data_IF_752195878747
#
_entry.id   IF_752195878747
#
_cell.length_a   1.000
_cell.length_b   1.000
_cell.length_c   1.000
_cell.angle_alpha   90.00
_cell.angle_beta   90.00
_cell.angle_gamma   90.00
#
_symmetry.space_group_name_H-M   'P 1'
#
loop_
_entity.id
_entity.type
_entity.pdbx_description
1 polymer ?
#
# COMPACT_ATOMS: atom_id res chain seq x y z
N UNK A 1 -22.83 -25.62 -1.02
CA UNK A 1 -23.04 -26.99 -1.50
C UNK A 1 -22.51 -27.38 -2.88
N UNK A 2 -21.30 -28.41 -2.02
CA UNK A 2 -20.68 -28.90 -2.96
C UNK A 2 -19.65 -29.99 -2.88
N UNK A 3 -20.43 -31.04 -3.06
CA UNK A 3 -20.04 -32.52 -2.47
C UNK A 3 -19.53 -32.96 -4.09
N UNK A 4 -18.73 -34.02 -4.21
CA UNK A 4 -18.54 -34.18 -5.81
C UNK A 4 -19.85 -34.60 -6.45
N UNK A 5 -19.73 -34.10 -7.83
CA UNK A 5 -21.41 -34.17 -8.58
C UNK A 5 -21.16 -35.60 -9.34
N UNK A 6 -21.12 -36.80 -8.14
CA UNK A 6 -21.80 -37.93 -8.61
C UNK A 6 -23.48 -37.75 -9.06
N UNK A 7 -23.65 -38.16 -10.61
CA UNK A 7 -24.79 -38.19 -10.95
C UNK A 7 -25.83 -39.04 -9.79
N UNK A 8 -26.67 -37.94 -9.29
CA UNK A 8 -27.52 -38.48 -8.35
C UNK A 8 -29.02 -38.80 -9.52
N UNK A 9 -29.55 -39.43 -9.97
CA UNK A 9 -30.63 -39.61 -10.92
C UNK A 9 -31.76 -39.25 -10.04
N UNK A 10 -31.36 -38.37 -8.81
CA UNK A 10 -32.79 -38.03 -8.52
C UNK A 10 -32.71 -36.67 -8.10
N UNK A 11 -32.08 -35.95 -8.81
CA UNK A 11 -32.54 -34.21 -9.00
C UNK A 11 -32.51 -33.60 -10.26
N UNK A 12 -33.18 -33.21 -10.77
CA UNK A 12 -33.49 -32.01 -11.90
C UNK A 12 -32.96 -31.48 -12.45
N UNK A 13 -32.39 -30.21 -11.29
CA UNK A 13 -31.66 -28.92 -11.42
C UNK A 13 -30.85 -28.91 -9.97
N UNK A 14 -29.71 -28.69 -10.46
CA UNK A 14 -28.68 -28.10 -9.00
C UNK A 14 -28.23 -27.00 -9.40
N UNK A 15 -27.39 -26.21 -8.43
CA UNK A 15 -26.66 -24.95 -8.29
C UNK A 15 -27.00 -24.25 -6.91
N UNK A 16 -26.31 -22.96 -7.52
CA UNK A 16 -25.44 -22.51 -8.53
C UNK A 16 -24.03 -22.98 -8.27
N UNK A 17 -23.15 -23.35 -9.39
CA UNK A 17 -21.88 -23.84 -9.49
C UNK A 17 -21.24 -23.23 -10.50
N UNK A 18 -19.81 -23.21 -10.56
CA UNK A 18 -18.82 -22.89 -11.34
C UNK A 18 -19.22 -24.19 -12.68
N UNK A 19 -19.42 -23.29 -13.60
CA UNK A 19 -19.37 -24.22 -15.03
C UNK A 19 -18.09 -24.60 -15.02
N UNK A 20 -17.78 -26.25 -15.67
CA UNK A 20 -15.90 -26.18 -15.77
C UNK A 20 -16.28 -27.50 -16.93
N UNK A 21 -15.36 -27.98 -17.50
CA UNK A 21 -15.25 -28.96 -18.44
C UNK A 21 -15.63 -30.63 -18.40
N UNK A 22 -15.14 -30.79 -17.03
CA UNK A 22 -14.90 -31.86 -16.86
C UNK A 22 -16.46 -31.86 -15.28
N UNK A 23 -17.16 -31.05 -15.24
CA UNK A 23 -18.68 -31.05 -15.09
C UNK A 23 -19.68 -31.06 -16.46
N UNK A 24 -19.25 -30.52 -17.69
CA UNK A 24 -20.05 -30.24 -18.49
C UNK A 24 -20.02 -31.83 -19.13
N UNK A 25 -19.18 -32.65 -18.60
CA UNK A 25 -18.88 -33.69 -19.35
C UNK A 25 -20.28 -34.44 -18.90
N UNK A 26 -20.65 -34.64 -17.84
CA UNK A 26 -21.66 -35.55 -17.04
C UNK A 26 -23.29 -34.65 -16.72
N UNK A 27 -23.06 -33.38 -16.61
CA UNK A 27 -24.54 -32.50 -16.80
C UNK A 27 -24.48 -31.68 -17.79
N UNK A 28 -25.76 -31.38 -18.23
CA UNK A 28 -26.28 -29.48 -18.89
C UNK A 28 -26.34 -29.02 -18.21
N UNK A 29 -25.87 -28.13 -18.69
CA UNK A 29 -25.45 -26.01 -18.18
C UNK A 29 -26.82 -25.41 -18.95
N UNK A 30 -27.27 -24.71 -17.88
CA UNK A 30 -28.59 -23.57 -17.94
C UNK A 30 -27.52 -22.32 -18.55
N UNK A 31 -27.88 -21.31 -19.45
CA UNK A 31 -27.20 -20.22 -19.33
C UNK A 31 -26.77 -20.01 -18.21
N UNK A 32 -25.63 -19.50 -18.13
CA UNK A 32 -24.98 -18.36 -17.06
C UNK A 32 -25.82 -17.34 -16.22
N UNK A 33 -25.55 -17.79 -15.05
CA UNK A 33 -26.54 -16.61 -14.25
C UNK A 33 -25.30 -15.89 -13.76
N UNK A 34 -24.21 -15.71 -13.58
CA UNK A 34 -23.36 -14.70 -13.76
C UNK A 34 -21.86 -15.29 -13.77
N UNK A 35 -20.77 -14.53 -13.33
CA UNK A 35 -19.40 -14.51 -13.72
C UNK A 35 -18.85 -14.11 -12.53
N UNK A 36 -17.40 -14.95 -11.97
CA UNK A 36 -16.80 -14.55 -11.13
C UNK A 36 -15.36 -15.05 -11.45
N UNK A 37 -14.56 -14.14 -10.26
CA UNK A 37 -13.04 -14.48 -10.53
C UNK A 37 -12.76 -14.96 -8.46
N UNK A 38 -11.44 -15.74 -9.07
CA UNK A 38 -11.02 -16.45 -7.89
C UNK A 38 -10.03 -15.00 -6.98
N UNK A 39 -10.26 -14.83 -5.64
CA UNK A 39 -9.72 -13.74 -4.80
C UNK A 39 -9.16 -14.49 -4.11
N UNK A 40 -8.06 -13.90 -3.09
CA UNK A 40 -7.38 -14.60 -1.88
C UNK A 40 -8.10 -14.01 -0.54
N UNK A 41 -7.96 -14.06 0.72
CA UNK A 41 -8.72 -13.67 1.72
C UNK A 41 -7.90 -13.69 2.49
N UNK A 42 -7.72 -12.45 2.78
CA UNK A 42 -6.48 -12.44 3.95
C UNK A 42 -6.61 -11.86 4.88
N UNK A 43 -5.89 -11.51 5.95
CA UNK A 43 -6.12 -10.76 7.63
C UNK A 43 -5.15 -9.56 6.99
N UNK A 44 -5.43 -8.23 7.55
CA UNK A 44 -5.13 -6.89 7.76
C UNK A 44 -3.52 -6.97 8.27
N UNK A 45 -2.56 -6.50 7.83
CA UNK A 45 -1.71 -6.00 8.69
C UNK A 45 -0.87 -4.97 8.82
N UNK A 46 -0.38 -4.17 9.59
CA UNK A 46 0.08 -2.60 9.86
C UNK A 46 1.16 -3.09 8.37
N UNK A 47 1.00 -1.70 7.63
CA UNK A 47 1.85 -1.46 6.51
C UNK A 47 2.93 -1.48 7.47
N UNK A 48 4.12 -1.85 7.17
CA UNK A 48 5.20 -1.57 7.53
C UNK A 48 5.64 -0.65 8.06
N UNK A 49 5.77 -0.17 9.49
CA UNK A 49 5.85 1.31 9.79
C UNK A 49 7.46 1.79 9.37
N UNK A 50 7.67 1.73 8.31
CA UNK A 50 9.15 2.38 7.96
C UNK A 50 9.64 3.54 9.14
N UNK A 51 9.98 3.17 9.95
CA UNK A 51 10.66 4.39 11.31
C UNK A 51 11.42 5.80 10.25
N UNK A 52 11.67 5.64 8.61
CA UNK A 52 12.18 6.51 8.38
C UNK A 52 11.43 6.97 6.95
N UNK A 53 10.26 7.03 7.50
CA UNK A 53 9.02 8.31 6.52
C UNK A 53 9.19 8.87 6.16
N UNK A 54 9.32 9.59 7.13
CA UNK A 54 10.14 11.47 6.94
C UNK A 54 10.61 11.70 6.05
N UNK A 55 11.67 10.59 5.42
CA UNK A 55 12.51 11.04 4.28
C UNK A 55 12.10 10.56 3.19
N UNK A 56 11.06 9.56 3.34
CA UNK A 56 10.02 9.24 1.78
C UNK A 56 9.16 9.92 1.48
N UNK A 57 9.00 11.05 2.44
CA UNK A 57 7.94 12.29 1.54
C UNK A 57 8.49 12.88 0.65
N UNK A 58 9.44 12.80 0.41
CA UNK A 58 9.45 13.39 -1.11
C UNK A 58 10.91 12.55 -1.11
N UNK A 59 10.77 12.47 -3.05
CA UNK A 59 11.25 11.84 -3.74
C UNK A 59 12.64 12.23 -3.21
N UNK A 60 13.83 10.87 -3.78
CA UNK A 60 15.48 11.12 -3.78
C UNK A 60 15.45 12.39 -4.96
N UNK A 61 14.76 12.27 -5.40
CA UNK A 61 15.51 13.58 -6.84
C UNK A 61 14.75 15.14 -6.33
N UNK A 62 13.34 15.09 -5.63
CA UNK A 62 13.40 16.22 -4.78
C UNK A 62 14.13 16.73 -3.82
N UNK A 63 14.60 16.15 -3.13
CA UNK A 63 15.34 16.06 -2.16
C UNK A 63 17.05 16.55 -2.41
N UNK A 64 17.62 16.26 -3.77
CA UNK A 64 18.65 16.40 -4.83
C UNK A 64 18.39 17.52 -5.19
N UNK A 65 17.09 18.70 -5.81
CA UNK A 65 17.07 19.27 -6.00
C UNK A 65 17.03 20.83 -5.17
N UNK A 66 16.40 20.69 -3.72
CA UNK A 66 16.91 21.42 -2.38
C UNK A 66 18.09 21.85 -2.60
N UNK A 67 18.98 20.37 -2.24
CA UNK A 67 20.17 20.45 -2.23
C UNK A 67 20.74 21.67 -3.24
N UNK A 68 20.41 21.29 -4.19
CA UNK A 68 20.92 21.62 -5.72
C UNK A 68 20.55 23.33 -5.31
N UNK A 69 19.40 23.65 -5.15
CA UNK A 69 19.17 24.71 -4.82
C UNK A 69 19.30 25.79 -3.91
N UNK A 70 20.16 25.19 -2.97
CA UNK A 70 20.21 25.99 -1.70
C UNK A 70 22.07 26.09 -2.56
N UNK A 71 22.53 25.44 -3.22
CA UNK A 71 23.91 25.63 -3.89
C UNK A 71 23.69 26.84 -5.12
N UNK A 72 22.98 26.78 -5.82
CA UNK A 72 22.54 27.50 -6.94
C UNK A 72 22.60 29.06 -6.20
N UNK A 73 21.22 28.99 -5.38
CA UNK A 73 20.98 30.27 -4.21
C UNK A 73 22.38 30.76 -3.69
N UNK A 74 23.38 29.98 -2.61
CA UNK A 74 24.67 29.83 -2.21
C UNK A 74 25.62 31.24 -3.57
N UNK A 75 25.62 29.88 -4.49
CA UNK A 75 26.32 30.92 -5.53
C UNK A 75 26.13 32.15 -5.99
N UNK A 76 24.65 32.42 -6.35
CA UNK A 76 24.10 33.86 -6.98
C UNK A 76 24.96 34.98 -5.27
N UNK A 77 24.32 34.54 -4.31
CA UNK A 77 24.26 35.68 -3.44
C UNK A 77 26.16 35.90 -3.24
N UNK A 78 26.77 34.77 -3.04
CA UNK A 78 28.46 35.03 -3.33
C UNK A 78 28.68 36.08 -4.78
N UNK A 79 28.30 35.60 -6.06
CA UNK A 79 28.62 36.03 -7.08
C UNK A 79 28.12 37.68 -6.94
N UNK A 80 26.90 38.05 -6.19
CA UNK A 80 26.71 39.58 -6.10
C UNK A 80 27.57 39.93 -4.90
N UNK A 81 28.51 39.58 -3.52
CA UNK A 81 29.42 39.78 -3.14
C UNK A 81 30.65 40.19 -3.60
N UNK A 82 31.07 39.34 -4.59
CA UNK A 82 32.20 39.54 -5.58
C UNK A 82 32.09 40.09 -7.06
N UNK A 83 30.93 40.96 -7.12
CA UNK A 83 30.74 41.94 -8.14
C UNK A 83 30.92 43.76 -7.45
N UNK A 84 30.73 43.34 -5.96
CA UNK A 84 30.78 44.68 -5.01
C UNK A 84 32.27 44.58 -4.93
N UNK A 85 32.42 46.08 -5.37
CA UNK A 85 34.14 46.27 -4.84
C UNK A 85 34.24 46.26 -3.26
N UNK A 86 34.43 45.41 -2.76
CA UNK A 86 34.89 45.32 -1.30
C UNK A 86 36.04 45.31 -1.11
N UNK A 87 36.38 45.78 -0.03
CA UNK A 87 37.94 46.81 0.45
C UNK A 87 38.51 45.13 1.43
N UNK A 88 37.98 44.19 1.07
CA UNK A 88 38.40 43.40 2.28
C UNK A 88 39.05 42.32 1.99
N UNK A 89 40.41 41.29 1.56
CA UNK A 89 40.75 40.41 1.52
C UNK A 89 40.52 38.85 2.41
N UNK A 90 39.32 38.87 2.58
CA UNK A 90 38.77 37.84 2.98
C UNK A 90 38.72 36.60 2.27
N UNK A 91 39.21 35.19 2.28
CA UNK A 91 39.63 34.62 1.44
C UNK A 91 37.97 33.97 1.23
N UNK A 92 37.94 34.38 -0.63
CA UNK A 92 36.95 33.94 -1.03
C UNK A 92 36.56 32.79 -0.65
N UNK A 93 36.82 31.63 -0.62
CA UNK A 93 36.35 30.41 -0.49
C UNK A 93 35.36 30.23 0.97
N UNK A 94 35.82 30.83 1.92
CA UNK A 94 35.30 31.33 3.24
C UNK A 94 33.95 31.91 3.18
N UNK A 95 33.80 32.71 2.32
CA UNK A 95 32.61 33.61 1.89
C UNK A 95 31.48 32.54 1.65
N UNK A 96 32.27 32.10 0.31
CA UNK A 96 30.47 31.25 -0.15
C UNK A 96 30.68 30.42 0.37
N UNK A 97 31.35 29.64 1.89
CA UNK A 97 30.55 28.33 2.94
C UNK A 97 29.68 29.01 3.83
N UNK A 98 30.03 30.50 4.10
CA UNK A 98 29.09 31.28 5.04
C UNK A 98 27.75 31.35 4.39
N UNK A 99 27.96 31.78 3.15
CA UNK A 99 26.60 32.01 2.46
C UNK A 99 25.69 30.73 2.26
N UNK A 100 26.68 29.19 1.90
CA UNK A 100 26.09 28.35 1.91
C UNK A 100 25.64 27.96 3.24
N UNK A 101 25.92 28.26 4.50
CA UNK A 101 25.54 28.30 5.89
C UNK A 101 24.15 29.13 6.14
N UNK A 102 23.98 30.29 5.76
CA UNK A 102 23.07 31.16 5.96
C UNK A 102 22.11 30.39 5.24
N UNK A 103 21.93 30.33 3.48
CA UNK A 103 20.54 30.12 3.07
C UNK A 103 20.44 28.54 3.73
N UNK A 104 21.21 27.46 4.14
CA UNK A 104 20.82 26.22 4.70
C UNK A 104 20.11 26.54 6.43
N UNK A 105 20.12 27.34 7.22
CA UNK A 105 19.80 28.23 8.47
C UNK A 105 18.50 28.50 7.98
N UNK A 106 18.30 29.62 6.95
CA UNK A 106 17.11 30.13 6.26
C UNK A 106 16.20 29.29 6.02
N UNK A 107 16.40 27.42 5.12
CA UNK A 107 15.55 26.47 5.01
C UNK A 107 14.93 26.26 6.65
N UNK A 108 15.70 25.84 7.26
CA UNK A 108 15.22 25.37 8.27
C UNK A 108 14.44 26.40 9.46
N UNK A 109 14.43 27.24 8.57
CA UNK A 109 13.28 28.77 9.29
C UNK A 109 14.36 29.28 10.54
N UNK A 110 15.27 29.40 10.28
CA UNK A 110 15.97 30.24 11.36
C UNK A 110 16.29 31.52 10.50
N UNK A 111 16.64 33.05 10.93
CA UNK A 111 17.24 33.57 10.41
C UNK A 111 18.60 33.68 9.15
N UNK A 112 18.71 34.81 8.58
CA UNK A 112 19.57 34.74 8.06
C UNK A 112 21.56 34.75 8.81
N UNK A 113 20.40 35.84 10.09
CA UNK A 113 21.53 36.36 10.94
C UNK A 113 21.73 38.02 10.79
N UNK A 114 22.50 38.60 11.83
CA UNK A 114 22.61 40.00 12.04
C UNK A 114 22.87 40.80 10.80
N UNK A 115 22.80 41.78 10.36
CA UNK A 115 23.71 42.70 9.55
C UNK A 115 24.86 43.06 10.09
N UNK A 116 24.78 42.78 11.09
CA UNK A 116 26.24 43.18 11.47
C UNK A 116 27.27 42.41 10.94
N UNK A 117 27.10 40.98 10.49
CA UNK A 117 28.05 39.84 10.25
C UNK A 117 28.95 40.56 9.11
N UNK A 118 30.10 40.70 8.89
CA UNK A 118 31.18 41.28 7.69
C UNK A 118 30.43 40.60 6.27
N UNK A 119 29.92 39.22 6.32
CA UNK A 119 29.56 39.03 4.66
C UNK A 119 28.02 39.34 4.39
N UNK A 120 26.95 39.90 5.35
CA UNK A 120 26.12 40.27 5.16
C UNK A 120 26.04 41.76 4.98
N UNK A 121 26.93 42.71 5.81
CA UNK A 121 26.96 43.91 5.79
C UNK A 121 26.79 44.81 4.91
N UNK A 122 27.45 44.51 3.94
CA UNK A 122 27.43 45.23 2.05
C UNK A 122 26.42 44.53 1.61
N UNK A 123 26.34 44.03 1.72
CA UNK A 123 24.87 42.80 0.47
C UNK A 123 23.55 43.37 1.42
N UNK A 124 23.45 43.60 2.46
CA UNK A 124 22.16 43.50 2.98
C UNK A 124 21.15 43.99 2.64
N UNK A 125 21.02 46.16 1.89
CA UNK A 125 20.84 46.94 1.55
C UNK A 125 20.49 46.53 0.34
N UNK A 126 21.35 45.83 -0.41
CA UNK A 126 21.01 45.59 -1.94
C UNK A 126 19.91 45.10 -2.55
N UNK A 127 19.21 45.74 -3.47
CA UNK A 127 17.74 45.28 -4.14
C UNK A 127 17.65 44.29 -4.85
N UNK A 128 18.64 43.82 -5.17
CA UNK A 128 18.79 41.97 -6.04
C UNK A 128 19.05 41.20 -4.79
N UNK A 129 19.93 41.31 -3.81
CA UNK A 129 20.20 40.56 -2.42
C UNK A 129 18.64 39.93 -1.92
N UNK A 130 17.95 41.72 -1.67
CA UNK A 130 16.78 41.11 -0.53
C UNK A 130 15.71 40.38 -1.63
N UNK A 131 15.81 40.77 -3.06
CA UNK A 131 15.03 40.28 -4.23
C UNK A 131 15.61 38.51 -3.55
N UNK A 132 16.63 37.96 -4.15
CA UNK A 132 17.03 36.76 -3.95
C UNK A 132 16.46 36.16 -2.49
N UNK A 133 16.40 36.78 -1.57
CA UNK A 133 16.27 36.67 -0.41
C UNK A 133 14.69 36.28 -0.07
N UNK A 134 13.99 37.16 -0.71
CA UNK A 134 12.31 36.71 -1.17
C UNK A 134 11.79 35.63 -1.40
N UNK A 135 12.73 36.05 -2.80
CA UNK A 135 12.49 34.41 -3.78
C UNK A 135 12.83 32.87 -2.77
N UNK A 136 14.40 33.26 -2.38
CA UNK A 136 14.14 32.36 -1.59
C UNK A 136 12.86 31.85 0.06
N UNK A 137 12.88 32.78 0.37
CA UNK A 137 11.83 32.72 1.71
C UNK A 137 10.70 32.14 0.93
N UNK A 138 10.13 32.49 0.47
CA UNK A 138 8.69 32.35 -0.83
C UNK A 138 8.80 30.53 -1.01
N UNK A 139 10.06 30.03 -1.61
CA UNK A 139 9.97 28.77 -2.29
C UNK A 139 10.24 27.59 -0.81
N UNK A 140 10.93 28.31 0.16
CA UNK A 140 10.90 27.11 1.36
C UNK A 140 9.80 27.35 2.46
N UNK A 141 8.89 28.42 1.97
CA UNK A 141 7.59 28.80 2.79
C UNK A 141 6.66 27.92 2.18
N UNK A 142 6.64 27.29 0.76
CA UNK A 142 6.54 26.54 -0.56
C UNK A 142 6.14 25.10 0.23
N UNK A 143 7.78 24.85 0.06
CA UNK A 143 8.04 23.61 0.57
C UNK A 143 7.77 23.18 1.46
N UNK A 144 8.01 23.70 3.20
CA UNK A 144 7.56 23.42 4.42
C UNK A 144 6.23 23.25 4.38
N UNK A 145 5.01 23.82 3.39
CA UNK A 145 3.92 23.77 4.09
C UNK A 145 3.17 22.37 2.94
N UNK A 146 4.36 22.18 2.08
CA UNK A 146 3.68 21.13 0.99
C UNK A 146 4.49 19.65 1.79
N UNK A 147 5.08 19.80 2.52
CA UNK A 147 6.27 18.29 3.34
C UNK A 147 5.11 18.21 4.77
N UNK A 148 4.79 19.61 5.18
CA UNK A 148 4.15 19.45 6.42
C UNK A 148 2.41 18.65 6.39
N UNK A 149 1.74 19.21 5.03
CA UNK A 149 0.55 18.36 4.46
C UNK A 149 0.55 17.21 4.18
N UNK A 150 1.89 16.78 3.26
CA UNK A 150 2.65 15.60 3.28
C UNK A 150 2.86 14.51 4.65
N UNK A 151 3.03 15.08 5.25
CA UNK A 151 3.00 14.35 6.20
C UNK A 151 2.47 13.94 6.74
N UNK A 152 1.15 14.87 7.09
CA UNK A 152 -0.02 14.83 8.08
C UNK A 152 -0.65 13.86 7.21
N UNK A 153 -1.00 14.19 5.80
CA UNK A 153 -1.96 13.49 5.48
C UNK A 153 -1.28 11.47 5.48
N UNK A 154 -0.14 11.27 4.99
CA UNK A 154 0.71 10.60 5.41
C UNK A 154 0.61 9.45 6.62
N UNK A 155 0.77 9.96 7.58
CA UNK A 155 0.39 9.83 9.19
C UNK A 155 -0.83 9.49 9.29
N UNK A 156 -1.65 10.74 9.03
CA UNK A 156 -3.38 10.12 8.66
C UNK A 156 -4.49 8.97 7.64
N UNK A 157 -3.81 8.71 6.67
CA UNK A 157 -3.56 7.78 6.30
C UNK A 157 -3.97 6.26 6.48
N UNK A 158 -4.58 5.52 7.34
CA UNK A 158 -4.89 4.40 8.38
C UNK A 158 -4.03 3.23 7.21
N UNK A 159 -3.11 2.84 8.03
CA UNK A 159 -1.77 1.70 7.61
C UNK A 159 -2.44 0.26 7.35
N UNK A 160 -3.83 -0.34 7.71
CA UNK A 160 -4.03 -1.20 7.62
C UNK A 160 -4.12 -2.00 5.96
N UNK A 161 -3.24 -2.64 5.43
CA UNK A 161 -2.91 -3.30 3.78
C UNK A 161 -3.44 -4.63 4.02
N UNK A 162 -4.14 -5.14 3.02
CA UNK A 162 -3.83 -6.26 3.27
C UNK A 162 -2.40 -7.23 3.38
N UNK A 163 -2.18 -8.42 3.61
CA UNK A 163 -0.78 -8.88 3.79
C UNK A 163 -0.59 -9.61 2.73
N UNK A 164 -1.93 -10.16 1.63
CA UNK A 164 -1.60 -10.10 0.20
C UNK A 164 -2.19 -9.41 -0.79
N UNK A 165 -1.50 -8.26 -1.32
CA UNK A 165 -2.16 -7.30 -2.41
C UNK A 165 -1.83 -7.97 -4.12
N UNK A 166 -0.32 -8.48 -4.16
CA UNK A 166 0.05 -8.83 -5.13
C UNK A 166 0.49 -10.38 -5.77
N UNK A 167 0.40 -10.94 -6.38
CA UNK A 167 0.53 -12.40 -6.86
C UNK A 167 2.13 -12.55 -6.38
N UNK A 168 3.29 -11.68 -6.50
CA UNK A 168 4.48 -11.71 -5.96
C UNK A 168 4.76 -11.94 -4.49
N UNK A 169 3.73 -10.90 -3.50
CA UNK A 169 3.63 -11.06 -2.35
C UNK A 169 3.13 -12.34 -1.94
N UNK A 170 1.93 -12.75 -2.73
CA UNK A 170 1.55 -14.08 -2.56
C UNK A 170 2.40 -15.58 -2.37
N UNK A 171 3.56 -15.09 -3.21
CA UNK A 171 4.26 -15.86 -3.69
C UNK A 171 5.73 -15.99 -2.34
N UNK A 172 5.82 -15.23 -1.49
CA UNK A 172 6.94 -14.70 -1.04
C UNK A 172 6.58 -15.17 0.35
N UNK A 173 5.57 -15.11 0.91
CA UNK A 173 4.96 -16.33 2.29
C UNK A 173 5.56 -18.06 1.84
N UNK A 174 6.13 -18.52 2.38
CA UNK A 174 6.26 -20.20 2.22
C UNK A 174 5.24 -20.31 3.23
N UNK A 175 5.36 -19.62 4.61
CA UNK A 175 5.08 -20.44 5.65
C UNK A 175 3.76 -20.12 6.14
N UNK A 176 2.39 -19.31 4.80
CA UNK A 176 1.51 -19.03 4.87
C UNK A 176 0.38 -20.11 4.79
N UNK A 177 -0.06 -21.06 5.31
CA UNK A 177 -1.34 -21.87 5.34
C UNK A 177 -2.22 -21.30 4.34
N UNK A 178 -2.40 -22.06 2.99
CA UNK A 178 -3.34 -21.80 2.45
C UNK A 178 -4.27 -22.80 2.20
N UNK A 179 -5.37 -22.17 2.08
CA UNK A 179 -6.94 -23.22 2.26
C UNK A 179 -7.77 -23.11 1.14
N UNK A 180 -8.23 -24.10 0.79
CA UNK A 180 -9.67 -24.31 0.06
C UNK A 180 -10.30 -25.01 0.58
N UNK A 181 -11.53 -25.10 -0.23
CA UNK A 181 -12.70 -25.91 -0.47
C UNK A 181 -12.63 -27.19 -0.99
N UNK A 182 -12.96 -28.59 0.04
CA UNK A 182 -12.97 -29.42 -1.07
C UNK A 182 -13.41 -29.72 -2.22
N UNK A 183 -13.07 -30.19 -3.23
CA UNK A 183 -14.25 -30.32 -4.11
C UNK A 183 -14.15 -28.73 -5.23
N UNK A 184 -13.97 -27.37 -4.51
CA UNK A 184 -14.54 -26.41 -4.91
C UNK A 184 -13.44 -25.84 -6.55
N UNK A 185 -13.76 -25.12 -6.94
CA UNK A 185 -13.66 -24.47 -8.31
C UNK A 185 -12.07 -23.98 -8.35
N UNK A 186 -11.57 -23.45 -6.77
CA UNK A 186 -10.30 -23.33 -6.44
C UNK A 186 -9.31 -24.59 -7.40
N UNK A 187 -9.48 -25.66 -6.66
CA UNK A 187 -9.01 -27.00 -6.51
C UNK A 187 -9.12 -27.22 -8.39
N UNK A 188 -10.15 -27.05 -8.97
CA UNK A 188 -10.10 -27.76 -10.16
C UNK A 188 -9.44 -26.77 -11.37
N UNK A 189 -8.93 -25.37 -11.02
CA UNK A 189 -8.53 -24.23 -11.82
C UNK A 189 -6.98 -24.51 -11.30
N UNK A 190 -6.65 -24.48 -10.30
CA UNK A 190 -5.04 -24.70 -10.04
C UNK A 190 -4.34 -26.01 -10.31
N UNK A 191 -5.29 -26.91 -10.61
CA UNK A 191 -5.05 -27.92 -11.07
C UNK A 191 -4.23 -28.34 -12.30
N UNK A 192 -5.09 -27.06 -13.31
CA UNK A 192 -4.60 -26.54 -14.71
C UNK A 192 -3.25 -26.32 -14.96
N UNK A 193 -3.15 -25.57 -13.72
CA UNK A 193 -2.12 -24.28 -13.69
C UNK A 193 -0.73 -25.21 -13.45
N UNK A 194 -0.65 -26.22 -13.45
CA UNK A 194 0.46 -26.79 -12.85
C UNK A 194 1.75 -26.47 -13.95
N UNK A 195 2.87 -26.57 -13.38
CA UNK A 195 3.73 -26.27 -14.68
C UNK A 195 4.21 -24.79 -14.69
N UNK A 196 3.18 -23.79 -13.76
CA UNK A 196 3.60 -22.16 -13.80
C UNK A 196 4.37 -22.08 -12.66
N UNK A 197 4.14 -20.26 -12.36
CA UNK A 197 4.46 -19.95 -11.10
C UNK A 197 3.35 -20.20 -9.92
N UNK A 198 2.27 -20.86 -10.70
CA UNK A 198 1.24 -21.17 -9.50
C UNK A 198 1.53 -22.72 -8.86
N UNK A 199 2.54 -23.63 -9.62
CA UNK A 199 2.34 -24.65 -8.95
C UNK A 199 2.53 -24.84 -7.60
N UNK A 200 3.43 -24.13 -6.93
CA UNK A 200 3.79 -24.12 -5.30
C UNK A 200 2.59 -24.05 -4.47
N UNK A 201 1.87 -22.87 -5.34
CA UNK A 201 0.46 -22.64 -4.44
C UNK A 201 -0.51 -23.63 -4.29
N UNK A 202 -0.67 -24.88 -5.37
CA UNK A 202 -1.34 -25.82 -5.57
C UNK A 202 -1.40 -26.61 -4.66
N UNK A 203 0.41 -27.13 -4.46
CA UNK A 203 0.66 -28.28 -3.96
C UNK A 203 0.48 -27.45 -2.29
N UNK A 204 0.48 -26.62 -1.86
CA UNK A 204 0.29 -25.94 -0.52
C UNK A 204 -1.15 -26.14 -0.15
N UNK A 205 -2.17 -25.66 -1.11
CA UNK A 205 -3.71 -25.62 -0.97
C UNK A 205 -3.71 -27.02 -0.98
N UNK A 206 -3.83 -28.02 -1.73
CA UNK A 206 -3.88 -29.47 -1.28
C UNK A 206 -3.77 -30.17 -0.50
N UNK A 207 -2.83 -29.64 0.61
CA UNK A 207 -2.45 -30.16 1.73
C UNK A 207 -3.72 -29.85 2.81
N UNK A 208 -4.23 -28.45 2.98
CA UNK A 208 -5.27 -28.06 3.46
C UNK A 208 -6.60 -27.59 2.85
N UNK A 209 -7.17 -28.64 2.36
CA UNK A 209 -8.41 -28.97 1.88
C UNK A 209 -9.56 -29.15 2.98
N UNK A 210 -10.78 -28.04 3.30
CA UNK A 210 -11.18 -27.41 3.97
C UNK A 210 -12.83 -28.20 3.80
N UNK A 211 -13.60 -29.31 4.54
CA UNK A 211 -14.83 -29.49 4.41
C UNK A 211 -15.47 -28.58 4.21
N UNK A 212 -16.80 -28.66 3.43
CA UNK A 212 -17.52 -27.04 3.48
C UNK A 212 -18.31 -27.27 4.57
N UNK A 213 -18.57 -26.10 5.79
CA UNK A 213 -19.38 -26.08 7.00
C UNK A 213 -20.12 -24.82 6.54
N UNK A 214 -21.46 -25.08 7.37
CA UNK A 214 -22.66 -24.11 6.89
C UNK A 214 -22.26 -22.96 8.12
N UNK A 215 -21.80 -21.79 7.43
CA UNK A 215 -21.99 -20.71 8.29
C UNK A 215 -20.85 -20.20 8.44
N UNK A 216 -20.40 -19.21 9.35
CA UNK A 216 -18.67 -18.74 9.78
C UNK A 216 -17.39 -19.47 9.58
N UNK A 217 -16.70 -19.56 8.85
CA UNK A 217 -16.31 -20.60 8.86
C UNK A 217 -15.05 -20.82 9.59
N UNK A 218 -14.43 -21.76 10.69
CA UNK A 218 -13.22 -21.56 12.05
C UNK A 218 -12.09 -21.31 11.24
N UNK A 219 -11.35 -21.24 10.29
CA UNK A 219 -10.75 -20.68 9.43
C UNK A 219 -10.57 -19.56 9.08
N UNK A 220 -11.46 -18.30 9.41
CA UNK A 220 -11.87 -17.18 9.27
C UNK A 220 -10.61 -16.72 10.56
N UNK A 221 -10.71 -17.44 11.59
CA UNK A 221 -9.67 -16.80 13.07
C UNK A 221 -8.51 -16.90 12.57
N UNK A 222 -7.84 -18.00 11.88
CA UNK A 222 -6.88 -18.06 11.38
C UNK A 222 -6.06 -16.99 10.27
N UNK A 223 -6.98 -16.62 9.93
CA UNK A 223 -7.02 -15.30 8.56
C UNK A 223 -6.55 -14.20 9.38
N UNK A 224 -7.58 -13.97 10.22
CA UNK A 224 -8.09 -12.48 11.05
C UNK A 224 -6.05 -12.37 11.64
N UNK A 225 -5.68 -13.66 12.47
CA UNK A 225 -4.26 -13.62 12.82
C UNK A 225 -2.87 -13.51 11.74
N UNK A 226 -3.59 -13.61 10.45
CA UNK A 226 -2.40 -13.27 9.20
C UNK A 226 -1.69 -14.89 9.24
N UNK A 227 -2.10 -15.80 9.80
CA UNK A 227 -1.37 -16.90 9.67
C UNK A 227 -1.80 -18.30 8.27
N UNK A 228 -3.30 -17.98 8.23
CA UNK A 228 -3.97 -18.71 6.84
C UNK A 228 -4.15 -17.58 6.24
N UNK A 229 -4.23 -17.88 4.47
CA UNK A 229 -4.84 -17.29 3.62
C UNK A 229 -5.49 -18.19 2.82
N UNK A 230 -7.09 -17.83 2.33
CA UNK A 230 -7.93 -18.62 1.70
C UNK A 230 -8.15 -18.52 0.36
N UNK A 231 -8.52 -19.33 -0.56
CA UNK A 231 -9.09 -18.89 -2.02
C UNK A 231 -10.20 -19.54 -1.93
N UNK A 232 -11.15 -18.38 -2.39
CA UNK A 232 -12.60 -18.52 -2.91
C UNK A 232 -12.84 -18.02 -3.90
N UNK A 233 -13.96 -17.67 -4.50
CA UNK A 233 -14.67 -16.85 -5.38
C UNK A 233 -14.92 -15.57 -4.44
N UNK A 234 -15.19 -14.43 -5.36
CA UNK A 234 -15.28 -13.05 -4.87
C UNK A 234 -16.61 -12.61 -4.36
N UNK A 235 -17.47 -13.16 -4.78
CA UNK A 235 -18.93 -13.20 -4.43
C UNK A 235 -19.36 -13.72 -3.04
N UNK A 236 -19.07 -15.31 -3.00
CA UNK A 236 -18.99 -15.43 -1.92
C UNK A 236 -18.12 -14.97 -0.81
N UNK A 237 -16.34 -14.49 -1.00
CA UNK A 237 -15.70 -14.28 -0.05
C UNK A 237 -16.22 -13.14 0.50
N UNK A 238 -16.67 -11.88 -0.59
CA UNK A 238 -16.87 -10.78 -0.11
C UNK A 238 -18.54 -10.57 1.10
N UNK A 239 -19.53 -11.48 0.59
CA UNK A 239 -20.65 -12.21 1.37
C UNK A 239 -20.25 -12.46 2.68
N UNK A 240 -19.57 -13.55 3.07
CA UNK A 240 -18.70 -13.92 4.25
C UNK A 240 -18.33 -13.58 4.72
N UNK A 241 -17.22 -12.27 4.30
CA UNK A 241 -16.37 -11.08 5.34
C UNK A 241 -17.85 -10.35 5.56
N UNK A 242 -18.59 -9.77 4.99
CA UNK A 242 -20.10 -8.82 5.33
C UNK A 242 -20.52 -10.09 6.53
N UNK A 243 -20.95 -10.91 6.88
CA UNK A 243 -22.16 -11.58 7.56
C UNK A 243 -20.64 -11.75 8.61
N UNK A 244 -19.61 -12.03 8.93
CA UNK A 244 -18.41 -12.05 9.87
C UNK A 244 -18.28 -10.76 10.78
N UNK A 245 -18.05 -9.16 9.49
CA UNK A 245 -18.46 -8.11 10.28
C UNK A 245 -20.09 -7.80 10.97
N UNK A 246 -21.11 -8.24 10.19
CA UNK A 246 -22.25 -7.77 10.97
C UNK A 246 -22.44 -8.58 12.43
N UNK A 247 -21.37 -9.67 12.27
CA UNK A 247 -21.32 -10.22 13.84
C UNK A 247 -20.21 -10.03 15.21
N UNK A 248 -19.53 -9.34 13.97
CA UNK A 248 -18.00 -9.13 15.57
C UNK A 248 -17.85 -7.59 15.57
N UNK A 249 -18.89 -6.77 14.66
CA UNK A 249 -18.18 -5.27 14.26
C UNK A 249 -16.79 -5.05 14.12
N UNK A 250 -16.10 -5.75 13.47
CA UNK A 250 -14.77 -6.17 12.92
C UNK A 250 -14.16 -6.11 11.67
N UNK A 251 -13.32 -5.42 11.17
CA UNK A 251 -12.69 -5.59 9.93
C UNK A 251 -11.80 -5.58 9.92
N UNK A 252 -11.49 -7.27 9.45
CA UNK A 252 -9.82 -7.30 10.35
C UNK A 252 -9.46 -8.52 8.67
N UNK A 253 -10.16 -9.08 7.46
CA UNK A 253 -10.19 -9.19 6.68
C UNK A 253 -10.78 -8.75 5.35
N UNK A 254 -9.66 -8.75 4.13
CA UNK A 254 -10.10 -8.28 3.31
C UNK A 254 -9.77 -9.24 2.17
N UNK A 255 -10.49 -8.91 1.07
CA UNK A 255 -9.91 -9.75 -0.61
C UNK A 255 -8.90 -9.21 -1.32
N UNK A 256 -8.06 -9.91 -1.67
CA UNK A 256 -7.19 -9.14 -2.55
C UNK A 256 -7.72 -8.53 -3.75
N UNK A 257 -6.76 -7.46 -4.41
CA UNK A 257 -6.77 -6.48 -5.02
C UNK A 257 -6.58 -7.37 -6.97
N UNK A 258 -6.28 -8.29 -6.91
CA UNK A 258 -6.04 -9.05 -7.99
C UNK A 258 -6.70 -10.12 -7.97
N UNK A 259 -6.87 -10.76 -9.11
CA UNK A 259 -8.09 -12.12 -9.30
C UNK A 259 -7.34 -12.81 -10.13
N UNK A 260 -7.53 -14.16 -9.88
CA UNK A 260 -7.21 -15.42 -11.23
C UNK A 260 -7.87 -16.11 -11.39
N UNK A 261 -8.20 -16.86 -12.18
CA UNK A 261 -9.00 -18.04 -12.59
C UNK A 261 -10.40 -17.86 -12.47
N UNK A 262 -10.72 -17.33 -13.84
CA UNK A 262 -12.35 -16.86 -14.32
C UNK A 262 -13.39 -17.81 -14.49
N UNK A 263 -14.77 -17.89 -14.16
CA UNK A 263 -15.39 -18.77 -14.54
C UNK A 263 -16.69 -18.38 -14.63
N UNK A 264 -17.85 -18.89 -15.24
CA UNK A 264 -19.17 -18.76 -15.29
C UNK A 264 -19.79 -19.61 -14.28
N UNK A 265 -20.81 -18.82 -13.65
CA UNK A 265 -21.71 -19.52 -12.55
C UNK A 265 -22.94 -19.50 -13.61
N UNK A 266 -23.40 -21.18 -13.33
CA UNK A 266 -24.66 -21.74 -13.96
C UNK A 266 -25.26 -22.68 -12.87
N UNK A 267 -26.52 -23.04 -13.40
CA UNK A 267 -27.57 -24.06 -12.65
C UNK A 267 -27.22 -25.33 -13.82
N UNK A 268 -26.63 -26.54 -12.94
CA UNK A 268 -26.46 -27.28 -14.10
C UNK A 268 -27.61 -28.44 -14.04
N UNK A 269 -28.50 -29.17 -14.52
CA UNK A 269 -29.34 -29.56 -15.13
C UNK A 269 -28.80 -31.29 -16.00
N UNK A 270 -30.02 -31.91 -15.26
CA UNK A 270 -29.66 -33.92 -15.52
C UNK A 270 -29.38 -34.05 -17.27
N UNK A 271 -28.45 -34.66 -18.02
CA UNK A 271 -28.48 -34.79 -19.15
C UNK A 271 -29.66 -34.98 -19.62
N UNK A 272 -29.53 -35.11 -21.06
CA UNK A 272 -30.82 -35.08 -22.04
C UNK A 272 -32.49 -34.64 -21.56
N UNK A 273 -32.55 -33.63 -20.67
CA UNK A 273 -33.38 -32.91 -20.31
C UNK A 273 -34.19 -32.27 -21.40
N UNK A 274 -35.33 -32.37 -21.64
CA UNK A 274 -35.96 -31.94 -22.97
C UNK A 274 -35.56 -30.24 -23.79
N UNK A 275 -35.32 -30.14 -24.34
CA UNK A 275 -35.05 -29.20 -25.58
C UNK A 275 -36.12 -27.73 -25.07
N UNK A 276 -36.80 -28.29 -24.85
CA UNK A 276 -38.00 -26.91 -24.66
C UNK A 276 -38.07 -26.49 -23.30
N UNK A 277 -37.72 -27.66 -22.06
CA UNK A 277 -37.46 -26.94 -20.62
C UNK A 277 -36.31 -26.42 -20.71
N UNK A 278 -35.57 -26.91 -21.61
CA UNK A 278 -34.11 -26.02 -20.99
C UNK A 278 -34.47 -24.48 -21.57
N UNK A 279 -34.86 -24.50 -22.81
CA UNK A 279 -34.85 -22.90 -23.65
C UNK A 279 -35.32 -21.91 -22.39
N UNK A 280 -37.18 -22.74 -21.96
CA UNK A 280 -38.03 -22.08 -20.92
C UNK A 280 -36.55 -21.40 -19.97
N UNK A 281 -36.07 -22.04 -19.37
CA UNK A 281 -35.11 -21.75 -18.17
C UNK A 281 -34.30 -20.95 -18.89
N UNK A 282 -33.49 -20.67 -19.81
CA UNK A 282 -32.68 -20.21 -20.05
C UNK A 282 -33.31 -18.53 -20.40
N UNK A 283 -34.47 -18.63 -21.10
CA UNK A 283 -35.60 -17.55 -21.25
C UNK A 283 -35.71 -16.62 -20.15
N UNK A 284 -36.10 -17.66 -18.79
CA UNK A 284 -36.21 -17.03 -17.46
C UNK A 284 -34.65 -16.48 -17.10
N UNK A 285 -33.82 -17.14 -16.87
CA UNK A 285 -32.52 -16.54 -16.62
C UNK A 285 -32.53 -15.35 -17.58
N UNK A 286 -32.34 -15.61 -18.36
CA UNK A 286 -32.12 -14.11 -19.18
C UNK A 286 -32.82 -12.87 -18.64
N UNK A 287 -34.47 -12.80 -18.89
CA UNK A 287 -34.98 -12.45 -18.02
C UNK A 287 -34.69 -11.77 -16.68
N UNK A 288 -34.07 -12.65 -15.73
CA UNK A 288 -33.69 -12.12 -14.68
C UNK A 288 -32.70 -11.33 -14.69
N UNK A 289 -31.32 -11.61 -15.46
CA UNK A 289 -30.01 -10.84 -15.56
C UNK A 289 -30.75 -9.80 -16.16
N UNK A 290 -31.49 -9.75 -17.48
CA UNK A 290 -32.03 -8.44 -18.07
C UNK A 290 -32.60 -7.29 -17.49
N UNK A 291 -33.29 -7.75 -16.36
CA UNK A 291 -34.27 -7.16 -15.23
C UNK A 291 -33.12 -6.55 -14.27
N UNK A 292 -32.01 -6.99 -14.23
CA UNK A 292 -30.68 -6.44 -12.79
C UNK A 292 -31.14 -7.28 -11.54
N UNK A 293 -32.41 -8.34 -11.54
CA UNK A 293 -32.61 -8.99 -10.28
C UNK A 293 -31.10 -9.41 -9.75
N UNK A 294 -30.41 -10.49 -10.71
CA UNK A 294 -29.72 -10.91 -10.24
C UNK A 294 -28.25 -9.45 -9.29
N UNK A 295 -28.19 -8.48 -10.34
CA UNK A 295 -27.34 -7.50 -9.78
C UNK A 295 -27.82 -7.30 -8.30
N UNK A 296 -29.00 -7.18 -8.53
CA UNK A 296 -29.59 -6.32 -6.98
C UNK A 296 -29.73 -7.05 -5.88
N UNK A 297 -29.83 -8.44 -6.02
CA UNK A 297 -29.65 -9.72 -4.53
C UNK A 297 -28.23 -9.63 -4.60
N UNK A 298 -27.15 -9.55 -5.60
CA UNK A 298 -25.64 -9.79 -5.43
C UNK A 298 -25.35 -8.60 -4.22
N UNK A 299 -25.78 -6.83 -4.71
CA UNK A 299 -25.25 -5.53 -4.03
C UNK A 299 -25.80 -6.13 -3.00
N UNK A 300 -26.80 -6.09 -2.18
CA UNK A 300 -27.74 -6.72 -1.13
C UNK A 300 -26.69 -7.65 -0.54
N UNK A 301 -26.11 -8.52 -0.72
CA UNK A 301 -24.72 -9.67 -0.25
C UNK A 301 -24.10 -9.14 -0.18
N UNK A 302 -23.42 -8.19 -0.73
CA UNK A 302 -22.51 -7.46 -0.28
C UNK A 302 -22.23 -6.59 0.45
N UNK A 303 -23.74 -5.76 0.61
CA UNK A 303 -23.15 -4.26 1.37
C UNK A 303 -22.25 -4.34 2.56
N UNK A 304 -22.62 -5.43 3.76
CA UNK A 304 -21.85 -5.49 4.82
C UNK A 304 -20.25 -5.48 4.53
N UNK A 305 -20.27 -5.95 3.37
CA UNK A 305 -18.46 -5.84 3.34
C UNK A 305 -17.72 -4.34 2.41
N UNK A 306 -18.77 -3.84 1.96
CA UNK A 306 -18.61 -2.41 1.21
C UNK A 306 -18.42 -1.27 2.07
N UNK A 307 -19.42 -1.76 3.52
CA UNK A 307 -19.28 -1.04 4.72
C UNK A 307 -17.91 -1.56 5.34
N UNK A 308 -18.11 -2.67 5.54
CA UNK A 308 -16.37 -3.03 6.67
C UNK A 308 -15.34 -2.40 5.40
N UNK A 309 -15.55 -2.58 4.20
CA UNK A 309 -14.27 -1.98 3.33
C UNK A 309 -13.81 -0.55 3.68
N UNK A 310 -15.19 -0.01 3.25
CA UNK A 310 -15.33 1.95 3.54
C UNK A 310 -14.89 2.13 4.86
N UNK A 311 -15.45 1.65 6.28
CA UNK A 311 -14.92 2.12 7.63
C UNK A 311 -13.71 1.52 8.25
N UNK A 312 -12.84 1.70 7.05
CA UNK A 312 -11.51 1.84 8.10
C UNK A 312 -12.06 3.79 9.14
N UNK A 313 -12.23 3.22 9.61
CA UNK A 313 -12.54 4.29 10.95
C UNK A 313 -11.11 4.79 10.79
N UNK A 314 -11.17 6.35 10.83
CA UNK A 314 -10.10 7.27 11.11
C UNK A 314 -9.99 6.77 12.52
N UNK A 315 -9.48 5.73 13.05
CA UNK A 315 -8.50 5.59 14.38
C UNK A 315 -7.72 6.73 14.44
N UNK A 316 -7.87 7.66 14.92
CA UNK A 316 -6.58 8.58 15.03
C UNK A 316 -5.41 7.91 16.06
N UNK A 317 -4.86 6.99 15.67
CA UNK A 317 -3.75 6.17 16.93
C UNK A 317 -2.79 7.19 17.12
N UNK A 318 -2.35 7.71 17.69
CA UNK A 318 -1.17 8.20 18.48
C UNK A 318 -0.04 8.22 17.95
N UNK A 319 0.65 9.08 17.45
CA UNK A 319 2.32 8.61 16.89
C UNK A 319 3.09 7.33 17.91
N UNK A 320 3.26 6.55 17.34
CA UNK A 320 4.09 5.55 18.60
C UNK A 320 5.73 6.16 18.19
N UNK A 321 6.25 5.50 19.16
CA UNK A 321 7.99 5.68 19.43
C UNK A 321 7.97 5.52 18.58
N UNK A 322 8.34 3.89 17.72
CA UNK A 322 8.54 3.76 16.49
C UNK A 322 8.12 4.43 14.88
N UNK A 323 6.95 5.03 15.10
CA UNK A 323 7.27 6.03 14.24
C UNK A 323 7.67 6.86 14.18
N UNK A 324 8.51 7.82 15.49
CA UNK A 324 9.52 8.66 15.60
C UNK A 324 11.04 8.12 15.51
N UNK A 325 11.51 7.08 15.25
CA UNK A 325 12.54 6.90 15.70
C UNK A 325 13.52 7.37 14.53
N UNK A 326 13.39 7.00 13.25
CA UNK A 326 13.79 7.79 12.38
C UNK A 326 14.43 9.37 12.78
N UNK A 327 13.51 10.24 13.50
CA UNK A 327 13.77 11.65 13.63
C UNK A 327 14.72 11.39 14.92
N UNK A 328 14.62 10.92 16.05
CA UNK A 328 15.70 10.51 16.64
C UNK A 328 17.03 9.89 16.33
N UNK A 329 17.16 8.90 15.59
CA UNK A 329 18.09 8.79 15.08
C UNK A 329 18.74 9.71 14.28
N UNK A 330 18.32 10.67 13.52
CA UNK A 330 19.39 11.56 12.71
C UNK A 330 19.78 12.57 14.21
N UNK A 331 19.02 12.73 15.15
CA UNK A 331 19.69 13.46 16.83
C UNK A 331 20.67 13.01 17.21
N UNK A 332 20.57 11.89 17.28
CA UNK A 332 21.57 10.67 17.83
C UNK A 332 23.02 11.05 16.77
N UNK A 333 23.28 10.52 15.19
CA UNK A 333 23.88 10.92 14.46
C UNK A 333 24.62 11.84 14.60
N UNK A 334 23.53 13.19 14.06
CA UNK A 334 24.17 14.18 14.32
C UNK A 334 25.27 15.35 15.21
N UNK A 335 24.91 14.59 16.62
CA UNK A 335 25.26 14.83 17.66
C UNK A 335 26.50 14.17 17.97
N UNK A 336 26.60 13.06 17.06
CA UNK A 336 28.11 11.66 17.50
C UNK A 336 29.06 12.48 16.50
N UNK A 337 28.11 13.06 15.29
CA UNK A 337 29.29 12.90 14.32
C UNK A 337 29.99 14.47 14.50
N UNK A 338 28.71 15.81 14.73
CA UNK A 338 29.38 17.06 15.62
C UNK A 338 30.50 16.93 16.83
N UNK A 339 30.52 16.26 17.76
CA UNK A 339 31.25 15.53 19.27
C UNK A 339 32.36 15.28 18.45
N UNK A 340 32.39 14.15 17.17
CA UNK A 340 33.67 13.90 16.28
C UNK A 340 34.59 14.76 15.49
N UNK A 341 33.86 15.50 15.04
CA UNK A 341 34.29 17.33 14.77
C UNK A 341 34.95 18.02 15.52
N UNK A 342 34.52 18.00 16.75
CA UNK A 342 35.02 18.78 18.26
C UNK A 342 36.31 17.96 18.42
N UNK A 343 36.42 16.87 18.56
CA UNK A 343 37.17 16.39 19.39
C UNK A 343 38.75 16.20 18.04
N UNK A 344 38.20 16.41 17.17
CA UNK A 344 39.51 16.33 15.34
C UNK A 344 39.83 17.11 16.23
N UNK A 345 39.09 18.71 15.75
CA UNK A 345 39.74 19.99 15.85
C UNK A 345 41.02 20.82 17.34
N UNK A 346 39.93 19.59 18.16
CA UNK A 346 40.80 19.81 19.55
C UNK A 346 42.07 19.14 19.46
N UNK A 347 42.42 17.47 18.60
CA UNK A 347 43.85 17.31 18.60
C UNK A 347 44.14 18.22 17.41
N UNK A 348 43.80 18.48 16.39
CA UNK A 348 44.36 19.13 15.32
C UNK A 348 45.48 20.54 15.89
N UNK A 349 44.71 21.23 16.85
CA UNK A 349 44.84 22.39 17.94
C UNK A 349 46.06 22.12 18.83
N UNK A 350 45.62 20.89 19.50
CA UNK A 350 46.85 20.38 19.91
C UNK A 350 48.56 20.22 19.81
N UNK A 351 48.41 19.41 18.22
CA UNK A 351 49.58 19.16 17.58
C UNK A 351 50.20 20.88 16.80
N UNK A 352 49.45 21.38 16.57
CA UNK A 352 49.78 23.02 15.89
C UNK A 352 50.51 23.25 17.29
N UNK A 353 50.09 23.27 18.56
CA UNK A 353 50.54 23.82 19.37
C UNK A 353 51.59 23.25 19.40
N UNK A 354 51.97 22.00 19.79
CA UNK A 354 52.86 21.07 19.84
C UNK A 354 54.13 21.34 18.91
N UNK A 355 53.96 22.06 17.98
CA UNK A 355 54.62 22.12 16.57
C UNK A 355 55.17 23.70 16.65
N UNK A 356 54.52 24.69 17.76
CA UNK A 356 55.53 25.74 17.68
C UNK A 356 55.92 25.93 19.54
#
# INVERSE_FOLDING_TARGET
>A
MQGDMRYAPETDLAGPIFINEQRASVVDFAFPIDFSELVIISGLVPANKNPFLIFKIFSVTAWLLVILAVFIFASTAYLIYTILPTNRKAKKSEAFFKYLWAFEKSFIGKDFGSNTRWFLRHIWFLPSFRLLQSIWFLGCLVLLNVYQGTMVSTYAADRLRPQIESLDDFLKYPDLIIGTYENAYPVMCLQKLVGTRLESVFHRMKKNLIKMDTGIPPWMDSVEQGKAAYISDSMYSKSMIGERFKQTDKCSVRVSTFDFCSGYIGLATRKGLPKAGLRKLDEAILRFSEGRLAQRHMLESVLYYDICSQNVENVRQPLDLMDLLGAFTILVTGLCVSLIFFVLELLMNRAVKKNK
#
